data_IF_871021319855
#
_entry.id   IF_871021319855
#
_cell.length_a   1.000
_cell.length_b   1.000
_cell.length_c   1.000
_cell.angle_alpha   90.00
_cell.angle_beta   90.00
_cell.angle_gamma   90.00
#
_symmetry.space_group_name_H-M   'P 1'
#
loop_
_entity.id
_entity.type
_entity.pdbx_description
1 polymer ?
#
# COMPACT_ATOMS: atom_id res chain seq x y z
N UNK A 1 17.29 -19.29 -22.77
CA UNK A 1 16.00 -19.53 -22.60
C UNK A 1 15.49 -19.66 -21.74
N UNK A 2 15.28 -18.79 -20.39
CA UNK A 2 14.29 -19.11 -19.26
C UNK A 2 12.87 -19.29 -19.62
N UNK A 3 12.70 -21.08 -19.62
CA UNK A 3 11.75 -21.83 -20.04
C UNK A 3 10.38 -20.89 -18.75
N UNK A 4 9.51 -20.00 -19.00
CA UNK A 4 8.31 -19.12 -18.09
C UNK A 4 8.19 -20.67 -17.46
N UNK A 5 8.12 -20.73 -15.60
CA UNK A 5 7.58 -21.88 -15.02
C UNK A 5 5.89 -21.34 -15.23
N UNK A 6 5.36 -22.67 -15.05
CA UNK A 6 3.90 -22.25 -15.05
C UNK A 6 2.98 -21.66 -14.08
N UNK A 7 3.88 -21.56 -12.51
CA UNK A 7 3.14 -20.42 -11.73
C UNK A 7 3.50 -19.13 -12.03
N UNK A 8 4.26 -18.22 -13.17
CA UNK A 8 4.57 -16.88 -13.42
C UNK A 8 2.62 -16.97 -14.39
N UNK A 9 2.87 -18.15 -15.03
CA UNK A 9 1.92 -18.13 -16.14
C UNK A 9 0.20 -17.98 -15.32
N UNK A 10 -0.01 -18.50 -14.90
CA UNK A 10 -1.23 -18.15 -13.61
C UNK A 10 -1.31 -16.89 -12.98
N UNK A 11 -0.22 -16.17 -12.36
CA UNK A 11 -0.05 -15.02 -11.47
C UNK A 11 -0.49 -13.96 -12.67
N UNK A 12 0.27 -14.17 -13.73
CA UNK A 12 -0.17 -12.89 -14.91
C UNK A 12 -1.56 -13.07 -15.94
N UNK A 13 -1.84 -14.12 -15.67
CA UNK A 13 -3.32 -14.54 -16.21
C UNK A 13 -4.67 -13.80 -15.33
N UNK A 14 -4.23 -14.37 -13.81
CA UNK A 14 -5.05 -13.53 -12.82
C UNK A 14 -5.21 -11.45 -12.73
N UNK A 15 -3.85 -11.44 -12.58
CA UNK A 15 -3.36 -10.20 -12.71
C UNK A 15 -4.27 -9.12 -14.00
N UNK A 16 -4.25 -9.98 -15.20
CA UNK A 16 -4.89 -9.48 -16.25
C UNK A 16 -6.28 -9.24 -16.02
N UNK A 17 -6.93 -10.37 -15.44
CA UNK A 17 -8.31 -10.44 -14.83
C UNK A 17 -8.75 -9.37 -14.39
N UNK A 18 -7.83 -9.20 -13.28
CA UNK A 18 -8.70 -8.56 -11.93
C UNK A 18 -8.02 -6.69 -12.91
N UNK A 19 -7.03 -6.18 -13.40
CA UNK A 19 -6.87 -5.15 -13.64
C UNK A 19 -7.84 -4.90 -15.29
N UNK A 20 -8.10 -5.91 -15.86
CA UNK A 20 -9.14 -5.50 -16.72
C UNK A 20 -10.56 -5.61 -16.37
N UNK A 21 -10.85 -6.05 -15.23
CA UNK A 21 -12.11 -6.07 -14.19
C UNK A 21 -12.60 -4.57 -13.71
N UNK A 22 -11.39 -3.97 -13.28
CA UNK A 22 -11.50 -3.09 -12.48
C UNK A 22 -11.53 -1.83 -13.53
N UNK A 23 -10.74 -1.40 -14.66
CA UNK A 23 -11.06 -1.22 -16.07
C UNK A 23 -12.35 -0.91 -16.36
N UNK A 24 -12.99 -2.15 -17.09
CA UNK A 24 -14.14 -2.41 -17.34
C UNK A 24 -15.15 -1.81 -16.40
N UNK A 25 -14.99 -1.97 -15.06
CA UNK A 25 -16.35 -1.17 -14.32
C UNK A 25 -15.95 0.10 -14.45
N UNK A 26 -14.57 0.51 -14.14
CA UNK A 26 -15.06 2.26 -14.18
C UNK A 26 -15.34 2.60 -15.53
N UNK A 27 -14.94 1.90 -16.62
CA UNK A 27 -15.05 2.71 -18.06
C UNK A 27 -16.50 2.27 -18.29
N UNK A 28 -17.07 1.44 -18.07
CA UNK A 28 -18.59 1.08 -17.86
C UNK A 28 -19.12 2.47 -17.07
N UNK A 29 -18.54 2.61 -15.44
CA UNK A 29 -19.59 3.92 -14.61
C UNK A 29 -19.14 4.90 -15.29
N UNK A 30 -17.90 5.35 -16.35
CA UNK A 30 -18.09 7.05 -16.93
C UNK A 30 -18.74 6.97 -17.75
N UNK A 31 -18.83 5.88 -19.10
CA UNK A 31 -19.58 6.18 -20.33
C UNK A 31 -21.39 6.18 -19.84
N UNK A 32 -21.97 5.27 -18.91
CA UNK A 32 -23.07 5.33 -18.39
C UNK A 32 -23.18 6.64 -18.33
N UNK A 33 -25.07 6.50 -18.36
CA UNK A 33 -25.81 7.57 -18.73
C UNK A 33 -26.72 7.59 -17.45
N UNK A 34 -26.22 6.17 -16.19
CA UNK A 34 -26.95 5.94 -15.06
C UNK A 34 -26.79 6.67 -14.02
N UNK A 35 -25.03 7.49 -14.40
CA UNK A 35 -24.73 8.03 -13.47
C UNK A 35 -24.83 9.46 -13.14
N UNK A 36 -25.16 10.29 -12.74
CA UNK A 36 -24.53 11.78 -12.57
C UNK A 36 -23.47 12.49 -12.02
N UNK A 37 -23.02 13.80 -12.73
CA UNK A 37 -21.66 14.23 -12.83
C UNK A 37 -21.22 14.09 -11.33
N UNK A 38 -21.97 14.41 -9.94
CA UNK A 38 -21.51 13.92 -8.84
C UNK A 38 -21.06 12.62 -8.67
N UNK A 39 -21.84 11.67 -9.07
CA UNK A 39 -21.38 10.12 -8.96
C UNK A 39 -20.33 9.59 -9.66
N UNK A 40 -19.89 10.50 -10.84
CA UNK A 40 -18.94 10.18 -11.77
C UNK A 40 -17.62 10.86 -11.10
N UNK A 41 -18.05 11.91 -10.40
CA UNK A 41 -16.68 12.69 -9.97
C UNK A 41 -16.54 11.65 -8.68
N UNK A 42 -17.59 11.45 -7.81
CA UNK A 42 -17.32 10.03 -6.42
C UNK A 42 -16.04 8.65 -6.78
N UNK A 43 -16.92 8.54 -8.07
CA UNK A 43 -16.02 7.03 -8.78
C UNK A 43 -14.83 7.58 -9.50
N UNK A 44 -14.32 8.83 -9.66
CA UNK A 44 -12.88 9.20 -10.23
C UNK A 44 -12.45 9.12 -8.85
N UNK A 45 -12.99 9.56 -7.87
CA UNK A 45 -11.68 9.44 -6.65
C UNK A 45 -11.65 8.13 -5.95
N UNK A 46 -12.73 7.20 -5.69
CA UNK A 46 -12.64 6.32 -5.68
C UNK A 46 -11.50 4.92 -6.59
N UNK A 47 -11.37 5.19 -7.82
CA UNK A 47 -10.45 5.08 -8.76
C UNK A 47 -9.42 5.23 -8.26
N UNK A 48 -8.31 6.80 -8.09
CA UNK A 48 -7.34 6.91 -7.45
C UNK A 48 -6.98 6.11 -6.50
N UNK A 49 -8.12 6.19 -5.39
CA UNK A 49 -7.90 5.79 -4.28
C UNK A 49 -7.65 4.16 -3.99
N UNK A 50 -8.19 3.46 -5.10
CA UNK A 50 -7.98 1.61 -5.40
C UNK A 50 -6.93 1.63 -5.91
N UNK A 51 -6.58 2.25 -7.14
CA UNK A 51 -4.67 2.20 -7.94
C UNK A 51 -3.91 2.70 -6.87
N UNK A 52 -3.96 3.92 -5.53
CA UNK A 52 -3.23 4.07 -4.76
C UNK A 52 -3.15 2.84 -4.06
N UNK A 53 -3.88 1.99 -3.36
CA UNK A 53 -4.04 1.41 -2.51
C UNK A 53 -3.12 -0.39 -3.31
N UNK A 54 -4.00 -0.45 -4.49
CA UNK A 54 -2.72 -1.27 -5.05
C UNK A 54 -1.57 -1.26 -4.97
N UNK A 55 -1.11 -0.29 -5.30
CA UNK A 55 0.24 0.12 -5.31
C UNK A 55 0.76 -0.04 -3.71
N UNK A 56 0.58 0.78 -2.97
CA UNK A 56 0.66 0.56 -1.00
C UNK A 56 0.63 -0.80 -0.97
N UNK A 57 -0.23 -1.80 -1.48
CA UNK A 57 -0.64 -3.25 -0.74
C UNK A 57 1.27 -3.96 -1.75
N UNK A 58 1.20 -3.74 -2.71
CA UNK A 58 2.35 -4.22 -3.63
C UNK A 58 3.68 -4.44 -2.72
N UNK A 59 3.77 -2.77 -1.87
CA UNK A 59 4.86 -2.84 -1.72
C UNK A 59 4.70 -3.65 0.04
N UNK A 60 3.41 -3.04 0.88
CA UNK A 60 3.14 -3.91 2.31
C UNK A 60 3.41 -5.37 2.07
N UNK A 61 3.19 -6.39 0.66
CA UNK A 61 3.04 -7.64 0.79
C UNK A 61 4.51 -8.41 0.70
N UNK A 62 5.66 -7.20 0.60
CA UNK A 62 6.87 -7.80 0.36
C UNK A 62 7.09 -8.06 2.29
N UNK A 63 6.43 -8.01 3.33
CA UNK A 63 7.05 -8.40 4.82
C UNK A 63 7.08 -9.95 4.74
N UNK A 64 5.84 -10.94 4.26
CA UNK A 64 5.97 -12.24 4.26
C UNK A 64 7.25 -12.70 3.19
N UNK A 65 7.46 -11.97 1.97
CA UNK A 65 8.49 -11.91 0.91
C UNK A 65 9.83 -11.86 1.92
N UNK A 66 10.42 -10.74 0.59
CA UNK A 66 11.67 -9.99 1.00
C UNK A 66 12.01 -9.87 2.31
N UNK A 67 10.95 -9.58 3.54
CA UNK A 67 11.70 -8.45 4.84
C UNK A 67 11.64 -10.33 5.09
N UNK A 68 11.04 -11.25 5.58
CA UNK A 68 11.16 -13.03 6.12
C UNK A 68 12.98 -13.42 5.46
N UNK A 69 12.45 -13.20 4.06
CA UNK A 69 14.24 -13.46 3.43
C UNK A 69 15.63 -12.88 3.95
N UNK A 70 14.96 -11.47 4.45
CA UNK A 70 16.09 -10.73 5.01
C UNK A 70 15.99 -10.79 6.29
N UNK A 71 15.29 -11.09 7.40
CA UNK A 71 15.43 -11.53 8.37
C UNK A 71 16.07 -12.92 8.85
N UNK A 72 16.05 -14.02 7.76
CA UNK A 72 16.75 -15.24 7.72
C UNK A 72 17.86 -14.87 7.49
N UNK A 73 18.39 -14.21 6.69
CA UNK A 73 19.64 -14.80 6.53
C UNK A 73 20.71 -13.51 6.35
N UNK A 74 20.45 -12.31 6.61
CA UNK A 74 21.29 -10.78 6.92
C UNK A 74 20.63 -10.21 8.77
N UNK A 75 19.74 -11.06 9.07
CA UNK A 75 19.49 -10.36 10.63
C UNK A 75 20.03 -11.14 11.55
N UNK A 76 20.81 -10.71 12.53
CA UNK A 76 21.39 -11.17 13.75
C UNK A 76 19.88 -10.97 14.53
N UNK A 77 19.62 -12.49 14.85
CA UNK A 77 18.76 -12.77 15.46
C UNK A 77 18.75 -13.41 17.14
N UNK A 78 19.84 -13.61 17.12
CA UNK A 78 20.59 -13.65 18.52
C UNK A 78 20.30 -12.86 19.75
N UNK A 79 19.49 -13.23 20.34
CA UNK A 79 19.02 -13.10 21.83
C UNK A 79 18.92 -13.39 22.76
N UNK A 80 20.42 -12.91 23.70
CA UNK A 80 20.65 -13.50 25.03
C UNK A 80 21.08 -15.08 24.89
N UNK A 81 21.33 -15.76 23.97
CA UNK A 81 21.65 -16.88 23.17
C UNK A 81 20.34 -17.54 22.62
N UNK A 82 19.18 -17.13 22.54
CA UNK A 82 18.11 -17.83 21.72
C UNK A 82 18.33 -17.15 20.28
N UNK A 83 18.13 -18.06 19.92
CA UNK A 83 17.93 -17.23 17.85
C UNK A 83 16.52 -16.83 17.77
N UNK A 84 15.72 -16.16 17.66
CA UNK A 84 14.69 -15.57 17.62
C UNK A 84 14.22 -16.42 16.13
N UNK A 85 12.90 -17.32 15.88
CA UNK A 85 12.24 -17.72 14.46
C UNK A 85 11.66 -16.25 13.93
N UNK A 86 12.12 -16.32 12.06
CA UNK A 86 11.71 -15.24 11.84
C UNK A 86 10.51 -15.61 11.25
N UNK A 87 9.82 -16.36 11.34
CA UNK A 87 8.20 -16.07 11.49
C UNK A 87 7.96 -15.38 12.33
N UNK A 88 8.15 -15.27 13.73
CA UNK A 88 8.11 -14.21 14.88
C UNK A 88 7.57 -13.05 14.49
N UNK A 89 8.93 -12.22 13.13
CA UNK A 89 8.55 -11.07 13.05
C UNK A 89 7.42 -10.69 12.25
N UNK A 90 6.41 -11.87 11.34
CA UNK A 90 5.78 -11.64 10.87
C UNK A 90 4.19 -11.26 12.26
N UNK A 91 4.71 -11.27 13.05
CA UNK A 91 3.55 -10.87 13.95
C UNK A 91 3.72 -9.76 14.58
N UNK A 92 5.08 -9.02 14.52
CA UNK A 92 4.99 -7.75 15.05
C UNK A 92 3.79 -6.51 14.24
N UNK A 93 3.71 -6.98 12.94
CA UNK A 93 2.42 -6.32 11.85
C UNK A 93 1.04 -5.97 13.17
N UNK A 94 0.57 -7.50 13.48
CA UNK A 94 -0.62 -7.04 14.23
C UNK A 94 -0.62 -6.65 15.79
N UNK A 95 1.02 -6.89 16.34
CA UNK A 95 1.22 -6.64 17.48
C UNK A 95 1.00 -4.72 17.47
N UNK A 96 2.01 -4.35 16.13
CA UNK A 96 2.00 -2.99 16.19
C UNK A 96 0.72 -2.29 15.55
N UNK A 97 -0.42 -3.23 14.98
CA UNK A 97 -1.70 -2.55 14.93
C UNK A 97 -2.80 -2.29 16.32
N UNK A 98 -2.28 -3.20 17.02
CA UNK A 98 -2.78 -2.86 18.23
C UNK A 98 -2.38 -1.76 19.21
N UNK A 99 -1.47 -1.89 19.26
CA UNK A 99 -0.60 -0.98 19.98
C UNK A 99 -0.88 1.02 19.47
N UNK A 100 -0.53 1.12 17.78
CA UNK A 100 -1.08 2.35 17.00
C UNK A 100 -2.21 2.55 16.78
N UNK A 101 -2.82 1.55 16.60
CA UNK A 101 -4.27 1.64 16.17
C UNK A 101 -5.03 2.89 16.84
N UNK A 102 -5.19 3.04 18.15
CA UNK A 102 -5.54 4.10 18.99
C UNK A 102 -5.33 5.22 19.23
N UNK A 103 -3.36 5.52 18.95
CA UNK A 103 -2.87 6.64 18.78
C UNK A 103 -2.76 7.15 17.17
N UNK A 104 -2.86 6.44 15.98
CA UNK A 104 -3.40 6.79 14.82
C UNK A 104 -4.98 7.96 14.97
N UNK A 105 -5.98 6.71 15.30
CA UNK A 105 -7.54 6.94 15.47
C UNK A 105 -7.33 8.57 16.58
N UNK A 106 -6.77 8.66 17.28
CA UNK A 106 -6.38 10.04 18.08
C UNK A 106 -6.00 10.97 17.57
N UNK A 107 -4.78 10.80 16.47
CA UNK A 107 -4.49 11.82 15.68
C UNK A 107 -5.15 12.71 14.74
N UNK A 108 -5.93 11.78 13.95
CA UNK A 108 -7.17 12.18 13.35
C UNK A 108 -8.92 12.98 13.66
N UNK A 109 -8.92 12.44 14.84
CA UNK A 109 -10.18 12.76 15.86
C UNK A 109 -9.59 14.27 16.23
N UNK A 110 -8.12 14.45 16.73
CA UNK A 110 -7.77 15.77 17.41
C UNK A 110 -8.20 16.77 15.87
N UNK A 111 -7.53 16.28 14.95
CA UNK A 111 -7.21 17.07 13.81
C UNK A 111 -8.47 17.20 13.14
N UNK A 112 -9.82 16.52 13.41
CA UNK A 112 -10.81 16.82 13.11
C UNK A 112 -11.63 17.81 13.68
N UNK A 113 -11.41 17.83 15.02
CA UNK A 113 -11.53 19.29 16.14
C UNK A 113 -11.32 20.18 16.01
N UNK A 114 -9.98 20.17 15.22
CA UNK A 114 -9.18 21.96 14.91
C UNK A 114 -9.62 22.07 13.47
N UNK A 115 -10.81 21.24 12.52
CA UNK A 115 -11.39 22.00 11.38
C UNK A 115 -9.96 21.26 10.53
N UNK A 116 -8.54 20.80 10.58
CA UNK A 116 -7.58 20.27 9.83
C UNK A 116 -7.54 19.14 9.51
N UNK A 117 -8.59 18.36 8.98
CA UNK A 117 -9.14 17.04 8.94
C UNK A 117 -8.26 17.04 7.37
N UNK A 118 -7.28 16.19 7.01
CA UNK A 118 -7.28 16.12 5.74
C UNK A 118 -7.81 15.06 5.17
N UNK A 119 -7.95 15.04 3.55
CA UNK A 119 -9.36 14.61 2.78
C UNK A 119 -8.49 12.70 2.53
N UNK A 120 -9.08 12.27 2.31
CA UNK A 120 -8.82 10.76 2.32
C UNK A 120 -7.41 10.54 1.34
N UNK A 121 -7.45 11.31 0.01
CA UNK A 121 -6.52 11.44 -0.72
C UNK A 121 -4.80 11.82 -0.15
N UNK A 122 -5.18 12.58 0.56
CA UNK A 122 -3.74 13.40 1.41
C UNK A 122 -3.46 12.11 2.65
N UNK A 123 -4.66 11.56 3.22
CA UNK A 123 -4.19 10.49 4.11
C UNK A 123 -3.62 9.32 3.44
N UNK A 124 -3.87 9.32 2.16
CA UNK A 124 -3.22 7.72 1.72
C UNK A 124 -2.14 8.02 0.93
N UNK A 125 -1.74 9.67 0.45
CA UNK A 125 -0.44 9.63 0.70
C UNK A 125 0.49 10.01 1.66
N UNK A 126 0.19 10.43 2.86
CA UNK A 126 0.99 10.62 4.15
C UNK A 126 1.31 8.98 4.47
N UNK A 127 0.18 8.21 4.61
CA UNK A 127 0.68 6.92 4.53
C UNK A 127 1.56 5.81 3.19
N UNK A 128 1.34 6.11 2.16
CA UNK A 128 2.97 5.90 1.08
C UNK A 128 3.90 6.24 1.55
N UNK A 129 4.23 7.41 2.00
CA UNK A 129 5.09 8.37 1.99
C UNK A 129 5.63 7.93 3.43
N UNK A 130 5.18 7.58 4.08
CA UNK A 130 5.10 6.65 6.07
C UNK A 130 6.42 5.65 5.50
N UNK A 131 5.15 4.31 4.04
CA UNK A 131 5.85 3.34 3.93
C UNK A 131 7.21 3.46 2.85
N UNK A 132 7.20 4.90 2.53
CA UNK A 132 8.68 4.71 1.80
C UNK A 132 9.63 5.38 2.24
N UNK A 133 9.83 5.36 4.22
CA UNK A 133 10.70 5.69 5.13
C UNK A 133 10.79 4.69 5.86
N UNK A 134 10.05 3.51 5.95
CA UNK A 134 10.36 1.85 6.27
C UNK A 134 11.30 1.46 5.15
N UNK A 135 10.67 1.85 3.67
CA UNK A 135 11.49 1.09 2.52
C UNK A 135 13.41 1.70 2.39
N UNK A 136 13.29 3.05 2.91
CA UNK A 136 14.29 3.61 3.26
C UNK A 136 15.55 3.31 4.30
N UNK A 137 14.68 2.90 5.27
CA UNK A 137 15.36 2.16 6.74
C UNK A 137 16.16 0.56 6.09
N UNK A 138 15.23 -0.01 5.69
CA UNK A 138 15.84 -0.99 4.46
C UNK A 138 16.80 -1.08 3.67
N UNK A 139 16.63 -0.02 2.61
CA UNK A 139 17.73 0.36 1.69
C UNK A 139 19.18 0.60 2.95
N UNK A 140 19.13 1.24 3.91
CA UNK A 140 20.63 0.95 4.89
C UNK A 140 20.75 0.34 5.05
N UNK A 141 19.94 -0.88 5.85
CA UNK A 141 20.09 -1.70 6.27
C UNK A 141 20.98 -2.72 5.27
N UNK A 142 19.86 -2.99 3.92
CA UNK A 142 20.90 -3.65 2.78
C UNK A 142 21.87 -3.62 2.39
N UNK A 143 22.27 -1.82 2.07
CA UNK A 143 23.47 -1.42 2.14
C UNK A 143 24.44 -2.01 2.50
N UNK A 144 24.37 -1.92 3.97
CA UNK A 144 25.51 -2.13 5.13
C UNK A 144 26.18 -3.58 5.09
N UNK A 145 25.06 -4.92 4.30
CA UNK A 145 25.38 -6.59 3.97
C UNK A 145 25.98 -6.22 2.87
N UNK A 146 25.83 -5.55 2.11
CA UNK A 146 26.25 -5.40 1.02
C UNK A 146 27.81 -4.66 0.68
N UNK A 147 28.40 -4.01 1.94
CA UNK A 147 29.64 -3.32 1.85
C UNK A 147 30.36 -4.10 2.87
N UNK A 148 29.98 -5.45 3.15
CA UNK A 148 30.55 -6.76 3.63
C UNK A 148 30.60 -6.71 5.25
N UNK A 149 29.03 -6.05 5.86
CA UNK A 149 28.56 -7.25 6.65
C UNK A 149 27.84 -8.32 6.81
N UNK A 150 28.54 -9.39 7.49
CA UNK A 150 27.84 -10.40 8.12
C UNK A 150 26.34 -10.25 7.82
N UNK A 151 25.85 -9.42 9.18
CA UNK A 151 24.53 -9.33 9.46
C UNK A 151 24.03 -8.21 9.84
N UNK A 152 23.06 -7.73 10.08
CA UNK A 152 22.65 -6.39 10.75
C UNK A 152 21.47 -6.58 12.05
N UNK A 153 21.37 -5.22 13.06
CA UNK A 153 20.22 -5.55 14.26
C UNK A 153 19.06 -5.97 13.58
N UNK A 154 18.23 -6.51 14.29
CA UNK A 154 16.95 -6.62 13.79
C UNK A 154 16.41 -5.20 14.27
N UNK A 155 16.49 -4.91 15.18
CA UNK A 155 16.46 -3.47 15.38
C UNK A 155 15.54 -2.77 13.72
N UNK A 156 16.74 -2.95 12.28
CA UNK A 156 16.54 -2.37 11.22
C UNK A 156 15.11 -2.77 10.53
N UNK A 157 14.97 -4.20 10.99
CA UNK A 157 13.69 -5.15 10.41
C UNK A 157 12.05 -4.56 11.39
N UNK A 158 12.51 -4.28 12.38
CA UNK A 158 11.79 -4.12 13.42
C UNK A 158 11.12 -2.52 13.42
N UNK A 159 11.88 -1.86 13.24
CA UNK A 159 11.35 -0.21 12.57
C UNK A 159 10.71 -0.25 11.11
N UNK A 160 11.30 -0.72 10.75
CA UNK A 160 10.75 -0.88 9.18
C UNK A 160 9.43 -1.78 9.53
N UNK A 161 9.14 -2.51 10.00
CA UNK A 161 7.59 -3.09 10.32
C UNK A 161 6.93 -1.70 11.10
N UNK A 162 7.66 -1.11 11.75
CA UNK A 162 6.63 -0.06 12.57
C UNK A 162 5.92 0.50 11.68
N UNK A 163 7.16 1.80 10.41
CA UNK A 163 6.67 2.25 10.17
C UNK A 163 5.75 2.05 8.85
N UNK A 164 5.86 0.94 8.52
CA UNK A 164 4.93 0.31 7.29
C UNK A 164 3.49 -0.42 8.07
N UNK A 165 3.55 -0.26 9.38
CA UNK A 165 2.09 -0.71 9.81
C UNK A 165 1.54 1.02 10.16
N UNK A 166 2.28 1.55 10.70
CA UNK A 166 1.65 3.17 10.48
C UNK A 166 1.21 3.54 9.20
N UNK A 167 1.80 3.36 8.36
CA UNK A 167 1.30 3.62 7.01
C UNK A 167 -0.02 2.87 6.84
N UNK A 168 0.21 1.82 7.14
CA UNK A 168 -1.41 0.98 6.91
C UNK A 168 -2.49 1.20 7.59
N UNK A 169 -2.25 1.93 8.97
CA UNK A 169 -3.24 2.37 9.99
C UNK A 169 -3.74 3.59 9.29
N UNK A 170 -3.35 4.68 8.28
CA UNK A 170 -3.58 5.58 7.61
C UNK A 170 -4.30 5.51 6.45
N UNK A 171 -4.24 4.07 6.15
CA UNK A 171 -4.74 3.98 4.45
C UNK A 171 -5.74 2.99 4.68
N UNK A 172 -5.81 1.86 5.12
CA UNK A 172 -6.31 1.02 5.54
C UNK A 172 -8.07 1.51 6.05
N UNK A 173 -8.17 1.76 7.32
CA UNK A 173 -9.73 2.19 7.66
C UNK A 173 -10.07 3.71 6.56
N UNK A 174 -9.00 4.20 6.27
CA UNK A 174 -10.07 5.48 5.25
C UNK A 174 -10.05 4.86 4.06
N UNK A 175 -9.66 3.82 3.31
CA UNK A 175 -9.53 3.31 2.28
C UNK A 175 -11.26 2.73 2.57
N UNK A 176 -11.45 1.92 3.29
CA UNK A 176 -12.98 1.45 3.20
C UNK A 176 -14.17 2.06 3.76
N UNK A 177 -13.45 2.83 4.34
CA UNK A 177 -14.80 4.34 4.90
C UNK A 177 -14.80 5.35 3.68
N UNK A 178 -14.44 5.40 2.53
CA UNK A 178 -13.97 5.95 1.52
C UNK A 178 -14.92 5.25 0.70
N UNK A 179 -14.31 4.35 0.63
CA UNK A 179 -15.52 3.33 -0.36
C UNK A 179 -16.61 3.00 -0.85
N UNK A 180 -17.29 3.16 0.78
CA UNK A 180 -18.23 2.96 0.98
C UNK A 180 -19.34 4.21 0.86
N UNK A 181 -18.71 5.77 1.73
CA UNK A 181 -19.51 6.72 1.46
C UNK A 181 -19.07 7.27 -0.15
N UNK A 182 -18.31 7.41 -0.94
CA UNK A 182 -18.32 7.72 -2.77
C UNK A 182 -19.45 6.57 -3.02
N UNK A 183 -19.47 5.28 -2.21
CA UNK A 183 -20.29 4.60 -3.64
C UNK A 183 -21.69 5.18 -4.05
N UNK A 184 -21.92 4.92 -4.91
CA UNK A 184 -23.14 5.42 -5.80
C UNK A 184 -24.32 4.64 -4.88
N UNK A 185 -26.04 5.07 -4.91
CA UNK A 185 -26.82 3.84 -3.98
C UNK A 185 -27.37 2.44 -4.19
N UNK A 186 -26.72 1.57 -4.01
CA UNK A 186 -27.34 0.22 -4.16
C UNK A 186 -26.18 -0.59 -4.82
N UNK A 187 -24.55 0.79 -4.61
CA UNK A 187 -23.38 -0.19 -5.09
C UNK A 187 -22.94 -0.19 -4.26
N UNK A 188 -22.74 -0.19 -2.95
CA UNK A 188 -21.75 -0.14 -1.99
C UNK A 188 -20.62 -1.61 -1.87
N UNK A 189 -21.60 -3.16 -1.95
CA UNK A 189 -20.97 -4.14 -1.87
C UNK A 189 -19.85 -4.18 -3.04
N UNK A 190 -20.65 -3.36 -4.37
CA UNK A 190 -19.00 -3.61 -5.44
C UNK A 190 -18.10 -2.97 -5.23
N UNK A 191 -17.88 -1.28 -4.82
CA UNK A 191 -16.87 -1.01 -4.10
C UNK A 191 -16.03 -1.62 -3.25
N UNK A 192 -16.53 -2.06 -2.44
CA UNK A 192 -15.83 -2.99 -1.34
C UNK A 192 -15.23 -4.30 -2.34
N UNK A 193 -15.94 -4.92 -3.07
CA UNK A 193 -15.30 -5.94 -3.92
C UNK A 193 -14.19 -5.21 -4.83
N UNK A 194 -14.02 -3.99 -5.01
CA UNK A 194 -12.79 -3.28 -5.87
C UNK A 194 -11.88 -3.32 -5.05
N UNK A 195 -12.02 -2.40 -4.23
CA UNK A 195 -11.08 -2.51 -2.55
C UNK A 195 -10.47 -3.91 -2.40
N UNK A 196 -11.02 -4.98 -2.03
CA UNK A 196 -10.34 -6.12 -2.03
C UNK A 196 -9.63 -6.90 -3.47
N UNK A 197 -9.92 -6.07 -4.24
CA UNK A 197 -9.31 -6.57 -5.54
C UNK A 197 -8.13 -5.74 -5.30
N UNK A 198 -8.18 -4.69 -5.27
CA UNK A 198 -6.70 -3.93 -5.08
C UNK A 198 -5.85 -4.77 -4.23
N UNK A 199 -6.28 -5.09 -3.19
CA UNK A 199 -5.10 -5.72 -2.04
C UNK A 199 -4.54 -6.70 -3.22
N UNK A 200 -5.52 -7.73 -3.29
CA UNK A 200 -5.11 -8.83 -4.87
C UNK A 200 -4.37 -8.33 -5.65
N UNK A 201 -4.60 -7.16 -6.41
CA UNK A 201 -3.21 -6.89 -7.42
C UNK A 201 -2.09 -6.39 -6.59
N UNK A 202 -1.95 -5.89 -5.00
CA UNK A 202 -1.07 -5.53 -4.63
C UNK A 202 0.17 -6.95 -4.02
N UNK A 203 -0.41 -7.82 -3.90
CA UNK A 203 0.07 -9.07 -3.42
C UNK A 203 0.24 -9.84 -4.63
N UNK A 204 -0.27 -9.57 -6.03
CA UNK A 204 0.11 -10.34 -7.22
C UNK A 204 1.70 -9.19 -7.91
N UNK A 205 1.55 -7.82 -7.82
CA UNK A 205 2.58 -7.29 -8.67
C UNK A 205 3.66 -7.35 -7.07
N UNK A 206 3.11 -7.85 -5.68
CA UNK A 206 4.60 -7.71 -5.23
C UNK A 206 5.22 -8.77 -5.16
N UNK A 207 4.64 -9.98 -5.30
CA UNK A 207 5.00 -11.73 -5.59
C UNK A 207 6.34 -11.14 -6.85
N UNK A 208 5.43 -10.94 -7.47
CA UNK A 208 6.03 -10.52 -9.39
C UNK A 208 7.56 -9.75 -8.90
N UNK A 209 7.15 -8.92 -7.93
CA UNK A 209 8.70 -7.95 -7.95
C UNK A 209 9.59 -8.43 -7.05
N UNK A 210 8.99 -9.64 -6.17
CA UNK A 210 10.05 -10.34 -5.25
C UNK A 210 10.60 -11.36 -6.14
N UNK A 211 9.97 -11.73 -7.15
CA UNK A 211 10.78 -12.55 -8.09
C UNK A 211 11.23 -11.92 -8.87
N UNK A 212 11.43 -11.25 -9.93
CA UNK A 212 11.96 -10.81 -10.66
C UNK A 212 13.37 -10.47 -9.81
N UNK A 213 13.33 -9.34 -8.60
CA UNK A 213 14.67 -9.52 -8.26
C UNK A 213 14.91 -10.70 -6.95
N UNK A 214 15.46 -11.80 -7.49
CA UNK A 214 15.56 -12.72 -6.28
C UNK A 214 16.73 -11.86 -5.40
N UNK A 215 15.62 -11.71 -4.28
CA UNK A 215 16.14 -11.75 -2.71
C UNK A 215 17.05 -12.76 -2.24
N UNK A 216 17.56 -13.67 -3.39
CA UNK A 216 18.41 -14.67 -3.49
C UNK A 216 19.76 -13.85 -3.76
N UNK A 217 20.17 -13.36 -4.23
CA UNK A 217 21.66 -12.61 -4.71
C UNK A 217 21.33 -10.97 -3.69
N UNK A 218 22.54 -11.61 -2.96
CA UNK A 218 22.87 -10.29 -1.94
C UNK A 218 22.63 -8.66 -2.78
N UNK A 219 23.57 -8.75 -3.91
CA UNK A 219 23.15 -7.28 -4.50
C UNK A 219 22.27 -6.92 -5.01
N UNK A 220 20.99 -7.60 -5.23
CA UNK A 220 19.82 -7.03 -5.83
C UNK A 220 18.76 -6.54 -4.51
N UNK A 221 19.04 -6.66 -3.04
CA UNK A 221 17.64 -5.81 -1.90
C UNK A 221 18.12 -4.80 -2.41
N UNK A 222 19.20 -4.05 -2.08
CA UNK A 222 19.22 -2.42 -1.86
C UNK A 222 18.43 -2.04 -3.25
N UNK A 223 18.64 -2.37 -4.61
CA UNK A 223 17.96 -2.48 -5.61
C UNK A 223 16.55 -2.47 -5.70
N UNK A 224 16.01 -3.28 -5.00
CA UNK A 224 14.11 -3.80 -4.86
C UNK A 224 13.70 -2.53 -4.01
N UNK A 225 14.37 -2.56 -2.50
CA UNK A 225 14.09 -1.58 -1.89
C UNK A 225 14.13 -0.16 -1.98
N UNK A 226 14.66 0.24 -3.17
CA UNK A 226 14.96 1.42 -3.51
C UNK A 226 14.02 1.94 -4.60
N UNK A 227 13.62 1.21 -5.48
CA UNK A 227 12.22 0.64 -6.71
C UNK A 227 11.06 0.85 -6.04
N UNK A 228 10.66 0.22 -4.69
CA UNK A 228 9.39 0.05 -4.14
C UNK A 228 9.97 1.66 -3.27
N UNK A 229 11.22 2.16 -2.87
CA UNK A 229 10.85 3.39 -2.11
C UNK A 229 10.79 4.73 -3.33
N UNK A 230 11.49 4.58 -4.33
CA UNK A 230 11.33 5.57 -5.22
C UNK A 230 9.69 5.85 -5.98
N UNK A 231 8.74 4.44 -5.78
CA UNK A 231 7.63 4.07 -6.59
C UNK A 231 6.61 4.57 -5.39
N UNK A 232 6.93 4.53 -4.21
CA UNK A 232 5.96 4.87 -2.85
C UNK A 232 5.76 6.45 -3.12
N UNK A 233 7.01 7.15 -3.07
CA UNK A 233 6.97 8.57 -2.96
C UNK A 233 6.75 9.31 -4.22
N UNK A 234 6.95 8.79 -5.43
CA UNK A 234 6.32 9.40 -6.71
C UNK A 234 4.96 9.26 -6.69
N UNK A 235 4.28 7.75 -6.29
CA UNK A 235 2.98 7.56 -5.85
C UNK A 235 1.98 8.61 -5.52
N UNK A 236 2.85 8.65 -3.68
CA UNK A 236 2.23 9.42 -2.46
C UNK A 236 2.25 10.80 -2.88
N UNK A 237 3.63 11.81 -3.93
CA UNK A 237 3.31 12.51 -4.42
C UNK A 237 1.72 13.30 -5.35
N UNK A 238 2.11 12.23 -5.92
CA UNK A 238 1.56 12.22 -7.11
C UNK A 238 -0.46 12.35 -6.26
N UNK A 239 -0.54 11.36 -5.52
CA UNK A 239 -1.91 11.71 -4.67
C UNK A 239 -2.11 12.95 -4.14
N UNK A 240 -1.10 13.36 -3.67
CA UNK A 240 -1.30 14.36 -2.72
C UNK A 240 -1.62 15.70 -3.93
N UNK A 241 -0.52 16.05 -4.88
CA UNK A 241 -0.91 16.69 -6.39
C UNK A 241 -2.44 16.85 -6.59
N UNK A 242 -2.44 15.98 -6.98
CA UNK A 242 -4.20 15.73 -7.16
C UNK A 242 -5.06 15.59 -5.94
N UNK A 243 -4.95 15.45 -4.87
CA UNK A 243 -5.81 15.42 -3.82
C UNK A 243 -6.85 16.94 -4.04
N UNK A 244 -5.93 18.02 -3.79
CA UNK A 244 -6.40 19.51 -3.93
C UNK A 244 -7.87 19.36 -5.03
N UNK A 245 -6.94 18.94 -6.27
CA UNK A 245 -7.87 19.29 -7.67
C UNK A 245 -8.90 18.33 -7.44
N UNK A 246 -8.98 17.39 -6.76
CA UNK A 246 -10.22 16.27 -7.18
C UNK A 246 -11.25 16.75 -6.53
N UNK A 247 -10.54 17.15 -4.89
CA UNK A 247 -11.66 17.36 -3.85
C UNK A 247 -12.60 18.70 -4.26
N UNK A 248 -11.69 20.05 -4.72
CA UNK A 248 -12.20 21.19 -5.11
C UNK A 248 -13.67 20.59 -6.10
N UNK A 249 -13.18 19.71 -7.27
CA UNK A 249 -14.22 19.07 -8.23
C UNK A 249 -15.43 18.99 -7.47
N UNK A 250 -15.26 17.99 -6.70
CA UNK A 250 -16.30 16.96 -5.87
C UNK A 250 -17.21 18.01 -5.13
N UNK A 251 -16.94 18.81 -4.46
CA UNK A 251 -17.17 20.14 -3.46
C UNK A 251 -18.10 21.32 -4.79
N UNK A 252 -17.07 21.48 -6.29
CA UNK A 252 -18.13 22.20 -6.79
C UNK A 252 -19.57 21.25 -7.18
N UNK A 253 -19.30 19.76 -7.90
CA UNK A 253 -20.44 19.02 -8.42
C UNK A 253 -21.48 19.09 -7.21
N UNK A 254 -21.00 18.88 -6.06
CA UNK A 254 -21.95 18.71 -4.90
C UNK A 254 -22.91 19.99 -4.53
N UNK A 255 -22.00 21.13 -4.75
CA UNK A 255 -22.84 22.32 -4.61
C UNK A 255 -24.34 22.56 -6.28
N UNK A 256 -23.79 21.94 -7.31
CA UNK A 256 -24.15 22.31 -8.08
C UNK A 256 -25.82 21.12 -8.16
N UNK A 257 -25.51 20.52 -7.26
CA UNK A 257 -26.41 19.14 -7.71
C UNK A 257 -27.53 19.47 -6.56
N UNK A 258 -27.71 20.54 -5.28
CA UNK A 258 -28.35 20.90 -4.45
C UNK A 258 -28.78 22.24 -5.05
N UNK A 259 -28.80 22.90 -6.17
CA UNK A 259 -29.11 24.08 -6.60
C UNK A 259 -30.27 23.68 -7.46
#
# INVERSE_FOLDING_TARGET
>A
AIKSTPKVSVSNFWGAVHIGALFAFFGWAFLSSRFVKAEKMRLLVCFFLIVGASLFWSSFEQQPASFNLFAERYTDRSLGGFNIPTVWFQSLNPIFILLFAPLVSMLWIKLGKRHKNPNSMTKFALGMLLASVAFAIMIMASKMIVAGSASVSMMWLVSSLLFLTIAELCISPVGMSSMTKLAPQGMQGVMMGLWYTSISLGGLIGSISGGYVSAETIGDLPKLFTALTVFLVVCGVLLLVLAKPITNMLSQTDKDATV
#
